data_IF_896489645598
#
_entry.id   IF_896489645598
#
_cell.length_a   1.000
_cell.length_b   1.000
_cell.length_c   1.000
_cell.angle_alpha   90.00
_cell.angle_beta   90.00
_cell.angle_gamma   90.00
#
_symmetry.space_group_name_H-M   'P 1'
#
loop_
_entity.id
_entity.type
_entity.pdbx_description
1 polymer ?
#
# COMPACT_ATOMS: atom_id res chain seq x y z
N UNK A 1 16.67 26.70 -74.83
CA UNK A 1 17.00 26.97 -73.71
C UNK A 1 15.57 26.64 -72.23
N UNK A 2 16.21 25.15 -71.83
CA UNK A 2 14.98 25.11 -70.99
C UNK A 2 15.60 24.22 -69.53
N UNK A 3 15.69 24.85 -68.42
CA UNK A 3 16.19 24.07 -67.67
C UNK A 3 14.89 23.45 -67.20
N UNK A 4 15.37 21.84 -66.45
CA UNK A 4 14.83 21.03 -65.51
C UNK A 4 14.99 21.16 -64.49
N UNK A 5 14.23 21.40 -63.40
CA UNK A 5 14.49 21.26 -61.68
C UNK A 5 13.91 20.21 -61.20
N UNK A 6 14.93 19.41 -60.93
CA UNK A 6 14.53 17.89 -60.23
C UNK A 6 14.52 18.20 -58.78
N UNK A 7 12.93 18.30 -57.61
CA UNK A 7 12.84 18.27 -56.31
C UNK A 7 12.79 17.09 -56.24
N UNK A 8 13.78 16.83 -54.95
CA UNK A 8 13.93 15.65 -54.05
C UNK A 8 12.73 15.72 -52.99
N UNK A 9 11.84 14.93 -52.80
CA UNK A 9 11.43 15.11 -51.46
C UNK A 9 12.34 14.04 -50.54
N UNK A 10 12.69 14.38 -49.54
CA UNK A 10 13.61 14.36 -48.37
C UNK A 10 12.00 13.70 -47.43
N UNK A 11 11.99 12.58 -47.61
CA UNK A 11 10.78 11.92 -46.38
C UNK A 11 11.64 11.81 -45.19
N UNK A 12 11.20 12.37 -43.95
CA UNK A 12 11.46 12.20 -42.91
C UNK A 12 10.67 11.56 -42.10
N UNK A 13 11.26 10.61 -41.71
CA UNK A 13 10.84 9.34 -40.75
C UNK A 13 10.59 10.14 -39.73
N UNK A 14 9.71 10.46 -39.19
CA UNK A 14 9.12 10.65 -37.49
C UNK A 14 9.04 9.41 -36.62
N UNK A 15 10.34 8.18 -36.46
CA UNK A 15 10.31 7.41 -35.83
C UNK A 15 9.67 7.55 -34.18
N UNK A 16 7.95 7.96 -34.05
CA UNK A 16 7.06 7.97 -32.80
C UNK A 16 7.42 6.54 -32.18
N UNK A 17 8.84 7.03 -31.00
CA UNK A 17 8.86 6.19 -30.45
C UNK A 17 8.01 5.98 -29.14
N UNK A 18 7.03 5.43 -28.73
CA UNK A 18 6.22 5.16 -27.91
C UNK A 18 7.10 4.95 -26.43
N UNK A 19 7.19 6.36 -25.58
CA UNK A 19 7.74 6.00 -24.80
C UNK A 19 6.90 5.29 -23.49
N UNK A 20 7.35 4.32 -23.73
CA UNK A 20 6.31 3.69 -21.99
C UNK A 20 6.84 3.96 -21.16
N UNK A 21 6.24 5.28 -20.58
CA UNK A 21 6.43 5.43 -19.21
C UNK A 21 6.00 4.48 -18.22
N UNK A 22 6.85 3.64 -17.56
CA UNK A 22 6.01 2.67 -16.87
C UNK A 22 5.60 2.78 -15.56
N UNK A 23 4.41 2.48 -15.58
CA UNK A 23 3.29 3.33 -14.36
C UNK A 23 4.39 3.26 -12.92
N UNK A 24 5.22 4.21 -12.88
CA UNK A 24 5.91 4.85 -10.88
C UNK A 24 4.53 3.67 -10.19
N UNK A 25 5.04 2.90 -9.25
CA UNK A 25 4.71 2.39 -7.95
C UNK A 25 4.25 3.24 -7.34
N UNK A 26 3.08 3.44 -6.71
CA UNK A 26 2.96 4.12 -5.54
C UNK A 26 2.58 6.14 -5.61
N UNK A 27 2.36 6.04 -7.02
CA UNK A 27 2.20 7.37 -7.14
C UNK A 27 3.99 8.41 -7.23
N UNK A 28 4.39 7.51 -7.61
CA UNK A 28 6.11 7.69 -7.73
C UNK A 28 7.03 8.24 -6.35
N UNK A 29 6.68 7.22 -5.22
CA UNK A 29 7.05 7.55 -3.58
C UNK A 29 8.16 6.84 -3.71
N UNK A 30 9.14 7.78 -3.37
CA UNK A 30 10.05 6.87 -2.64
C UNK A 30 10.01 5.98 -1.45
N UNK A 31 10.54 5.01 -1.30
CA UNK A 31 10.69 4.19 -0.15
C UNK A 31 10.80 4.79 0.88
N UNK A 32 11.58 6.03 1.49
CA UNK A 32 11.57 6.80 2.79
C UNK A 32 10.36 7.51 2.85
N UNK A 33 9.62 7.80 1.81
CA UNK A 33 8.50 8.54 2.03
C UNK A 33 7.25 7.81 2.67
N UNK A 34 7.47 6.00 1.80
CA UNK A 34 6.93 5.15 2.59
C UNK A 34 6.92 4.94 3.60
N UNK A 35 8.11 4.67 4.26
CA UNK A 35 8.15 4.62 5.62
C UNK A 35 8.05 5.79 6.55
N UNK A 36 7.93 6.85 6.10
CA UNK A 36 7.88 8.45 6.99
C UNK A 36 6.12 8.09 6.96
N UNK A 37 5.10 7.38 6.59
CA UNK A 37 3.68 7.36 6.87
C UNK A 37 3.54 6.51 8.22
N UNK A 38 4.24 5.72 8.64
CA UNK A 38 3.72 5.31 9.86
C UNK A 38 3.85 6.52 10.96
N UNK A 39 5.04 7.52 10.75
CA UNK A 39 4.79 8.52 11.67
C UNK A 39 3.69 9.32 11.90
N UNK A 40 3.04 9.66 10.29
CA UNK A 40 2.14 10.49 10.26
C UNK A 40 0.73 9.68 10.74
N UNK A 41 1.19 8.53 10.77
CA UNK A 41 -0.15 7.34 11.28
C UNK A 41 -0.16 7.59 12.89
N UNK A 42 1.03 7.87 13.48
CA UNK A 42 1.67 8.14 15.17
C UNK A 42 1.77 7.02 14.98
N UNK A 43 2.20 6.20 14.31
CA UNK A 43 2.62 4.35 15.23
C UNK A 43 4.61 4.57 14.92
N UNK A 44 4.94 4.38 16.08
CA UNK A 44 6.48 4.16 16.35
C UNK A 44 7.35 3.38 15.31
N UNK A 45 8.29 3.86 14.80
CA UNK A 45 8.52 3.11 13.61
C UNK A 45 9.99 3.50 13.76
N UNK A 46 10.94 2.64 12.80
CA UNK A 46 12.00 3.08 12.21
C UNK A 46 11.64 3.35 10.83
N UNK A 47 12.14 4.70 10.13
CA UNK A 47 12.07 5.25 9.06
C UNK A 47 12.50 4.59 7.99
N UNK A 48 13.87 4.32 8.64
CA UNK A 48 15.16 3.78 7.59
C UNK A 48 14.72 2.44 6.67
N UNK A 49 14.27 2.45 4.89
CA UNK A 49 14.45 1.65 4.90
C UNK A 49 15.65 0.76 3.90
N UNK A 50 15.68 -0.35 4.70
CA UNK A 50 17.08 -1.14 4.57
C UNK A 50 17.26 -2.52 4.10
N UNK A 51 18.46 -3.02 3.65
CA UNK A 51 18.39 -4.52 3.06
C UNK A 51 18.12 -5.34 4.39
N UNK A 52 16.97 -6.68 4.20
CA UNK A 52 16.63 -7.65 5.46
C UNK A 52 17.10 -9.01 5.12
N UNK A 53 18.30 -9.34 4.00
CA UNK A 53 18.70 -10.15 3.51
C UNK A 53 18.20 -10.79 2.15
N UNK A 54 18.32 -11.47 1.64
CA UNK A 54 17.53 -12.42 0.34
C UNK A 54 17.33 -11.12 -0.92
N UNK A 55 17.43 -10.00 -0.83
CA UNK A 55 17.54 -8.90 -2.06
C UNK A 55 16.60 -8.40 -1.28
N UNK A 56 15.41 -8.49 -0.26
CA UNK A 56 14.34 -8.09 0.37
C UNK A 56 14.88 -6.54 1.11
N UNK A 57 14.22 -5.33 0.44
CA UNK A 57 14.39 -4.04 1.46
C UNK A 57 13.21 -3.85 1.80
N UNK A 58 13.23 -3.62 3.33
CA UNK A 58 12.12 -3.44 4.26
C UNK A 58 12.60 -2.10 4.95
N UNK A 59 11.15 -1.62 5.70
CA UNK A 59 11.21 -0.79 6.76
C UNK A 59 9.99 -1.19 7.38
N UNK A 60 9.85 -1.13 9.07
CA UNK A 60 8.77 -1.37 9.93
C UNK A 60 8.73 -0.43 11.16
N UNK A 61 7.10 -0.81 11.32
CA UNK A 61 6.81 0.02 12.81
C UNK A 61 7.28 -1.17 14.07
N UNK A 62 7.03 -0.32 15.27
CA UNK A 62 6.67 -1.28 16.18
C UNK A 62 5.71 -1.41 16.44
N UNK A 63 5.27 -1.97 17.15
CA UNK A 63 3.78 -1.90 17.74
C UNK A 63 2.99 -0.88 18.74
N UNK A 64 2.25 -0.33 17.94
CA UNK A 64 1.22 0.35 18.75
C UNK A 64 0.39 0.07 19.14
N UNK A 65 -0.40 0.09 20.95
CA UNK A 65 -1.54 -0.28 21.20
C UNK A 65 -2.29 0.37 20.77
N UNK A 66 -3.71 0.09 20.57
CA UNK A 66 -5.06 0.81 20.52
C UNK A 66 -5.44 1.15 21.30
N UNK A 67 -6.18 2.16 21.68
CA UNK A 67 -6.65 2.92 22.73
C UNK A 67 -7.91 1.92 23.21
N UNK A 68 -8.16 1.31 23.96
CA UNK A 68 -9.54 0.72 24.22
C UNK A 68 -10.37 0.69 25.63
N UNK A 69 -11.07 1.07 25.77
CA UNK A 69 -12.16 0.85 26.90
C UNK A 69 -11.84 -0.44 27.97
N UNK A 70 -11.41 -0.18 29.34
CA UNK A 70 -11.53 -1.94 30.24
C UNK A 70 -12.24 -2.88 29.41
N UNK A 71 -11.55 -4.26 29.56
CA UNK A 71 -10.19 -4.86 29.66
C UNK A 71 -9.39 -4.56 29.22
N UNK A 72 -7.88 -4.64 29.21
CA UNK A 72 -7.18 -3.71 28.10
C UNK A 72 -6.25 -4.98 27.70
N UNK A 73 -6.67 -6.00 27.16
CA UNK A 73 -6.18 -6.74 26.09
C UNK A 73 -5.53 -5.96 24.62
N UNK A 74 -4.90 -5.44 24.79
CA UNK A 74 -4.13 -4.24 24.09
C UNK A 74 -4.29 -4.95 22.62
N UNK A 75 -5.38 -4.61 21.69
CA UNK A 75 -5.09 -4.82 20.29
C UNK A 75 -3.58 -3.69 19.77
N UNK A 76 -3.14 -4.29 18.87
CA UNK A 76 -2.11 -3.88 18.27
C UNK A 76 -2.30 -3.44 16.88
N UNK A 77 -1.59 -2.31 16.53
CA UNK A 77 -1.45 -1.84 14.83
C UNK A 77 0.79 -2.15 14.53
N UNK A 78 0.62 -2.37 13.35
CA UNK A 78 1.93 -2.62 12.70
C UNK A 78 1.61 -2.65 11.44
N UNK A 79 3.33 -1.15 10.38
CA UNK A 79 3.01 -0.85 9.58
C UNK A 79 4.57 -1.09 8.79
N UNK A 80 4.33 -1.86 7.42
CA UNK A 80 5.68 -2.41 7.38
C UNK A 80 5.33 -1.89 5.45
N UNK A 81 6.66 -1.62 5.05
CA UNK A 81 7.18 -1.22 3.13
C UNK A 81 8.42 -2.48 3.19
N UNK A 82 7.71 -3.30 2.00
CA UNK A 82 8.45 -4.46 1.64
C UNK A 82 8.92 -3.98 0.04
N UNK A 83 9.60 -4.51 -0.82
CA UNK A 83 10.10 -4.16 -2.21
C UNK A 83 11.87 -4.44 -2.33
N UNK A 84 12.42 -3.51 -3.16
CA UNK A 84 13.97 -3.76 -3.40
C UNK A 84 14.37 -2.70 -2.93
N UNK A 85 15.33 -2.15 -3.36
CA UNK A 85 16.35 -0.92 -2.74
C UNK A 85 15.44 0.40 -3.17
N UNK A 86 14.80 0.48 -4.63
CA UNK A 86 14.44 1.62 -5.31
C UNK A 86 13.05 1.37 -5.46
N UNK A 87 12.85 0.17 -5.45
CA UNK A 87 11.18 -0.39 -5.88
C UNK A 87 10.48 -0.74 -5.04
N UNK A 88 9.74 -0.19 -3.93
CA UNK A 88 8.70 -0.47 -3.36
C UNK A 88 7.52 -1.47 -3.93
N UNK A 89 6.67 -2.36 -3.59
CA UNK A 89 5.98 -3.19 -4.05
C UNK A 89 4.90 -3.67 -3.01
N UNK A 90 5.39 -3.50 -1.67
CA UNK A 90 4.15 -3.79 -0.88
C UNK A 90 4.12 -2.92 0.67
N UNK A 91 2.71 -2.29 0.79
CA UNK A 91 2.76 -1.60 1.61
C UNK A 91 2.03 -2.41 2.66
N UNK A 92 2.14 -2.95 3.97
CA UNK A 92 1.49 -3.80 5.23
C UNK A 92 0.67 -3.08 6.28
N UNK A 93 -0.53 -2.97 6.17
CA UNK A 93 -1.01 -2.69 7.81
C UNK A 93 -1.58 -4.04 8.40
N UNK A 94 -1.10 -4.15 9.73
CA UNK A 94 -1.35 -5.83 10.60
C UNK A 94 -2.30 -5.31 11.91
N UNK A 95 -3.19 -5.82 12.07
CA UNK A 95 -3.94 -5.75 13.46
C UNK A 95 -4.07 -6.77 14.36
N UNK A 96 -3.55 -7.17 15.10
CA UNK A 96 -4.09 -8.68 16.25
C UNK A 96 -5.06 -7.96 16.91
N UNK A 97 -6.01 -8.43 16.83
CA UNK A 97 -7.29 -8.46 17.91
C UNK A 97 -6.91 -9.40 19.14
N UNK A 98 -6.91 -8.61 20.02
CA UNK A 98 -6.98 -9.49 21.38
C UNK A 98 -7.78 -9.12 22.09
N UNK A 99 -9.11 -8.65 21.91
CA UNK A 99 -9.85 -8.72 22.96
C UNK A 99 -11.37 -8.66 21.87
N UNK A 100 -12.62 -9.34 22.69
CA UNK A 100 -13.59 -9.66 22.28
C UNK A 100 -14.91 -8.83 22.64
N UNK A 101 -14.70 -8.29 23.47
CA UNK A 101 -15.70 -7.52 24.31
C UNK A 101 -16.13 -5.89 23.62
N UNK A 102 -15.13 -6.12 23.05
CA UNK A 102 -15.62 -4.44 21.92
C UNK A 102 -14.76 -4.09 20.83
N UNK A 103 -15.21 -5.39 19.80
CA UNK A 103 -14.01 -5.12 18.52
C UNK A 103 -14.25 -4.72 17.66
N UNK A 104 -15.60 -3.79 17.31
CA UNK A 104 -16.13 -2.70 16.47
C UNK A 104 -15.33 -1.21 16.95
N UNK A 105 -15.12 -1.06 18.19
CA UNK A 105 -14.59 0.34 18.44
C UNK A 105 -12.96 0.21 17.41
N UNK A 106 -12.66 -0.70 17.83
CA UNK A 106 -11.40 -1.55 16.79
C UNK A 106 -11.04 -1.46 15.74
N UNK A 107 -12.05 -2.09 15.21
CA UNK A 107 -11.90 -2.18 13.62
C UNK A 107 -12.27 -0.93 13.33
N UNK A 108 -13.15 -0.03 14.01
CA UNK A 108 -13.01 1.36 13.11
C UNK A 108 -12.49 2.08 13.20
N UNK A 109 -11.26 1.81 14.45
CA UNK A 109 -10.16 2.66 14.42
C UNK A 109 -8.95 2.08 13.28
N UNK A 110 -9.17 0.95 13.12
CA UNK A 110 -8.07 0.19 11.67
C UNK A 110 -8.92 0.46 10.55
N UNK A 111 -9.98 0.57 10.46
CA UNK A 111 -10.30 1.49 8.93
C UNK A 111 -9.89 2.54 8.67
N UNK A 112 -10.03 3.60 9.89
CA UNK A 112 -9.21 4.72 9.46
C UNK A 112 -7.77 4.92 9.51
N UNK A 113 -7.08 3.77 9.88
CA UNK A 113 -5.69 3.76 9.29
C UNK A 113 -5.71 2.90 7.63
N UNK A 114 -6.46 2.71 7.69
CA UNK A 114 -6.65 2.00 5.95
C UNK A 114 -7.04 3.19 5.50
N UNK A 115 -8.18 3.71 5.50
CA UNK A 115 -8.28 5.11 4.77
C UNK A 115 -7.05 5.73 4.45
N UNK A 116 -6.53 6.25 5.65
CA UNK A 116 -5.33 7.64 5.61
C UNK A 116 -4.14 6.70 4.77
N UNK A 117 -4.04 5.37 4.85
CA UNK A 117 -2.82 4.41 4.39
C UNK A 117 -3.18 4.57 2.49
N UNK A 118 -4.52 4.02 2.14
CA UNK A 118 -4.85 4.22 0.99
C UNK A 118 -5.18 5.77 0.20
N UNK A 119 -5.58 6.70 1.05
CA UNK A 119 -5.65 8.56 0.65
C UNK A 119 -4.01 8.54 0.26
N UNK A 120 -3.20 8.74 1.16
CA UNK A 120 -1.98 8.69 1.08
C UNK A 120 -0.63 8.03 -0.25
N UNK A 121 -1.54 7.08 -0.45
CA UNK A 121 -0.71 6.18 -1.25
C UNK A 121 -1.24 5.78 -2.80
N UNK A 122 -2.56 6.04 -2.98
CA UNK A 122 -3.08 5.98 -4.29
C UNK A 122 -4.03 7.29 -4.42
N UNK A 123 -4.21 8.23 -3.24
CA UNK A 123 -5.05 9.70 -3.44
C UNK A 123 -6.49 8.98 -3.97
N UNK A 124 -6.89 8.26 -3.28
CA UNK A 124 -8.32 7.67 -2.76
C UNK A 124 -8.45 6.94 -1.87
N UNK A 125 -9.75 7.12 -1.13
CA UNK A 125 -9.93 6.47 0.68
C UNK A 125 -10.44 4.61 0.31
N UNK A 126 -10.63 4.49 1.41
CA UNK A 126 -11.82 2.72 1.18
C UNK A 126 -13.40 2.89 0.61
N UNK A 127 -13.19 2.55 -0.02
CA UNK A 127 -14.84 2.47 -0.44
C UNK A 127 -15.73 1.53 0.48
N UNK A 128 -16.86 1.71 -0.20
CA UNK A 128 -17.90 1.04 1.35
C UNK A 128 -17.94 -0.41 1.22
N UNK A 129 -17.28 -0.86 0.20
CA UNK A 129 -17.10 -2.65 0.18
C UNK A 129 -16.08 -3.04 1.18
N UNK A 130 -14.95 -2.05 0.97
CA UNK A 130 -13.74 -2.53 1.74
C UNK A 130 -13.97 -1.79 3.38
N UNK A 131 -14.48 -1.18 3.72
CA UNK A 131 -15.23 -0.49 5.08
C UNK A 131 -16.16 -1.85 5.65
N UNK A 132 -17.02 -1.99 5.04
CA UNK A 132 -18.01 -3.26 5.25
C UNK A 132 -17.00 -4.78 5.40
N UNK A 133 -16.16 -5.18 4.43
CA UNK A 133 -15.54 -6.03 5.10
C UNK A 133 -14.14 -6.38 6.18
N UNK A 134 -13.99 -4.95 6.29
CA UNK A 134 -13.35 -4.53 7.83
C UNK A 134 -13.70 -5.04 8.89
N UNK A 135 -15.31 -4.39 8.91
CA UNK A 135 -16.35 -4.06 10.00
C UNK A 135 -16.87 -5.51 10.42
N UNK A 136 -16.86 -6.26 9.26
CA UNK A 136 -17.16 -7.81 8.95
C UNK A 136 -15.61 -8.86 9.35
N UNK A 137 -14.92 -8.27 9.46
CA UNK A 137 -13.82 -8.88 9.47
C UNK A 137 -13.44 -10.14 8.54
N UNK A 138 -14.01 -9.80 7.77
CA UNK A 138 -14.29 -10.64 6.42
C UNK A 138 -12.58 -10.79 5.47
N UNK A 139 -12.37 -11.86 4.72
CA UNK A 139 -11.87 -11.55 3.58
C UNK A 139 -12.17 -10.91 2.54
N UNK A 140 -11.47 -10.01 1.96
CA UNK A 140 -11.55 -9.26 0.40
C UNK A 140 -10.16 -8.90 -0.37
N UNK A 141 -10.36 -8.63 -1.82
CA UNK A 141 -9.73 -8.65 -2.91
C UNK A 141 -10.10 -7.18 -3.69
N UNK A 142 -9.23 -6.46 -3.70
CA UNK A 142 -10.00 -5.43 -4.62
C UNK A 142 -8.69 -4.92 -5.45
N UNK A 143 -9.38 -4.80 -6.82
CA UNK A 143 -8.03 -4.11 -8.04
C UNK A 143 -8.30 -2.57 -8.06
N UNK A 144 -7.57 -1.62 -7.75
CA UNK A 144 -7.53 -0.25 -8.03
C UNK A 144 -6.27 0.02 -8.91
N UNK A 145 -6.28 0.68 -10.13
CA UNK A 145 -5.30 0.84 -11.07
C UNK A 145 -4.39 0.02 -11.12
N UNK A 146 -3.19 0.31 -11.02
CA UNK A 146 -2.14 -1.04 -11.20
C UNK A 146 -2.14 -1.60 -9.32
N UNK A 147 -2.66 -1.32 -8.81
CA UNK A 147 -2.71 -2.34 -7.59
C UNK A 147 -3.92 -3.13 -7.53
N UNK A 148 -3.11 -4.55 -5.62
CA UNK A 148 -4.11 -5.25 -5.74
C UNK A 148 -3.94 -4.58 -3.80
N UNK A 149 -5.22 -4.25 -3.91
CA UNK A 149 -5.42 -4.14 -2.25
C UNK A 149 -6.13 -5.81 -1.72
N UNK A 150 -5.81 -5.97 -0.87
CA UNK A 150 -5.99 -7.68 -0.13
C UNK A 150 -6.41 -7.20 1.28
N UNK A 151 -7.44 -7.69 2.38
CA UNK A 151 -7.66 -8.25 3.83
C UNK A 151 -7.63 -9.31 3.45
N UNK A 152 -7.01 -9.74 4.57
CA UNK A 152 -6.33 -11.25 5.15
C UNK A 152 -7.20 -11.06 6.65
N UNK A 153 -7.48 -12.65 6.76
CA UNK A 153 -7.52 -12.77 7.83
C UNK A 153 -6.52 -14.16 8.30
N UNK A 154 -5.76 -14.20 9.19
CA UNK A 154 -4.23 -14.93 8.89
C UNK A 154 -4.62 -15.66 10.26
N UNK A 155 -5.19 -15.37 11.22
CA UNK A 155 -5.66 -16.47 12.37
C UNK A 155 -6.43 -16.35 13.66
N UNK A 156 -7.13 -16.93 13.93
CA UNK A 156 -8.54 -17.08 14.33
C UNK A 156 -8.02 -17.94 15.03
N UNK A 157 -8.98 -17.51 16.81
CA UNK A 157 -9.29 -18.59 17.68
C UNK A 157 -10.47 -17.92 18.68
N UNK A 158 -11.46 -18.16 17.67
CA UNK A 158 -12.78 -17.55 18.73
C UNK A 158 -12.19 -16.03 18.22
N UNK A 159 -12.89 -15.24 19.37
CA UNK A 159 -12.18 -13.69 18.65
C UNK A 159 -11.15 -12.63 18.80
N UNK A 160 -10.01 -13.66 18.94
CA UNK A 160 -9.07 -13.32 19.05
C UNK A 160 -8.59 -13.85 17.23
N UNK A 161 -8.12 -12.88 16.68
CA UNK A 161 -7.48 -12.69 15.04
C UNK A 161 -6.64 -11.74 15.22
N UNK A 162 -5.59 -11.66 13.79
CA UNK A 162 -5.01 -11.19 12.97
C UNK A 162 -5.59 -10.71 11.96
N UNK A 163 -5.97 -9.26 11.85
CA UNK A 163 -6.04 -8.54 10.18
C UNK A 163 -4.85 -8.32 9.36
N UNK A 164 -4.78 -8.52 7.93
CA UNK A 164 -3.60 -8.22 7.26
C UNK A 164 -4.31 -6.72 6.13
N UNK A 165 -4.25 -5.84 6.31
CA UNK A 165 -4.31 -5.43 4.68
C UNK A 165 -3.13 -5.08 3.66
N UNK A 166 -3.56 -5.33 2.88
CA UNK A 166 -2.10 -4.83 1.68
C UNK A 166 -2.59 -4.33 0.83
N UNK A 167 -1.41 -3.72 0.53
CA UNK A 167 -1.46 -2.77 -0.66
C UNK A 167 -0.43 -3.34 -1.77
N UNK A 168 -0.42 -3.54 -2.75
CA UNK A 168 0.71 -4.20 -3.86
C UNK A 168 -0.01 -3.78 -5.10
N UNK A 169 1.52 -3.20 -5.55
CA UNK A 169 1.60 -2.90 -7.36
C UNK A 169 1.96 -3.93 -7.91
N UNK A 170 1.12 -4.05 -8.97
CA UNK A 170 1.42 -4.85 -9.64
C UNK A 170 2.44 -5.37 -10.50
N UNK A 171 3.86 -6.00 -11.06
CA UNK A 171 4.63 -5.97 -11.82
C UNK A 171 4.16 -5.38 -13.07
N UNK A 172 4.93 -3.96 -13.74
CA UNK A 172 4.74 -3.69 -14.74
C UNK A 172 5.58 -4.51 -15.83
N UNK A 173 4.47 -5.02 -16.88
CA UNK A 173 4.40 -6.11 -17.98
C UNK A 173 5.35 -5.39 -19.38
#
# INVERSE_FOLDING_TARGET
>A
MKKVILTGILGALLMSGSVSLAAEPFLGKTPQVLCAYMKDLGIPGSDKYREQGSGEWSCGSTRKKLPQGEPAAASDLQYRVLGSETRPRKQILELRMRSDRQPQGVLKVFSRYVDVLLEKTLGAGITKDMYQAIMAPVDGEWRVDSHVLQLRKLRSKGSVYDLRFTVEALPSE
#
